data_IF_118924703325
#
_entry.id   IF_118924703325
#
_cell.length_a   1.000
_cell.length_b   1.000
_cell.length_c   1.000
_cell.angle_alpha   90.00
_cell.angle_beta   90.00
_cell.angle_gamma   90.00
#
_symmetry.space_group_name_H-M   'P 1'
#
loop_
_entity.id
_entity.type
_entity.pdbx_description
1 polymer ?
#
# COMPACT_ATOMS: atom_id res chain seq x y z
N UNK A 1 16.26 -33.68 72.21
CA UNK A 1 17.06 -33.36 70.86
C UNK A 1 16.11 -32.74 69.80
N UNK A 2 15.50 -31.87 69.74
CA UNK A 2 15.11 -31.22 68.64
C UNK A 2 15.50 -30.74 67.83
N UNK A 3 15.62 -31.66 66.20
CA UNK A 3 16.24 -31.32 65.31
C UNK A 3 15.13 -30.06 64.37
N UNK A 4 15.80 -29.13 64.07
CA UNK A 4 15.33 -27.72 63.61
C UNK A 4 15.20 -28.19 61.78
N UNK A 5 14.42 -28.06 60.93
CA UNK A 5 14.48 -28.05 59.76
C UNK A 5 14.98 -27.25 59.28
N UNK A 6 15.50 -26.45 58.64
CA UNK A 6 15.55 -25.23 57.58
C UNK A 6 14.77 -25.42 56.30
N UNK A 7 13.83 -24.84 56.27
CA UNK A 7 13.03 -24.87 54.62
C UNK A 7 14.45 -23.67 53.92
N UNK A 8 14.18 -24.70 52.59
CA UNK A 8 15.30 -24.00 51.30
C UNK A 8 14.35 -23.24 50.55
N UNK A 9 14.02 -22.07 51.08
CA UNK A 9 13.63 -21.55 49.82
C UNK A 9 14.12 -20.92 48.96
N UNK A 10 14.15 -21.55 47.64
CA UNK A 10 14.47 -21.82 45.96
C UNK A 10 13.74 -20.71 45.28
N UNK A 11 14.05 -19.35 45.45
CA UNK A 11 13.58 -18.60 44.59
C UNK A 11 14.06 -18.82 42.98
N UNK A 12 13.21 -19.19 42.46
CA UNK A 12 13.02 -19.01 40.99
C UNK A 12 13.17 -17.71 40.30
N UNK A 13 14.19 -17.06 39.93
CA UNK A 13 14.30 -15.59 38.72
C UNK A 13 13.72 -16.34 37.86
N UNK A 14 12.81 -15.97 37.00
CA UNK A 14 12.39 -16.10 36.01
C UNK A 14 12.93 -14.88 35.60
N UNK A 15 14.30 -15.04 34.70
CA UNK A 15 14.39 -14.18 33.65
C UNK A 15 13.25 -14.02 32.67
N UNK A 16 12.39 -12.78 32.42
CA UNK A 16 11.99 -12.31 31.80
C UNK A 16 12.21 -11.75 30.45
N UNK A 17 12.82 -12.39 29.72
CA UNK A 17 13.63 -11.82 28.33
C UNK A 17 12.08 -10.80 27.52
N UNK A 18 12.03 -9.78 27.66
CA UNK A 18 10.99 -9.23 26.82
C UNK A 18 11.10 -9.76 25.87
N UNK A 19 10.38 -10.44 24.77
CA UNK A 19 10.60 -10.59 22.93
C UNK A 19 10.76 -9.04 22.73
N UNK A 20 12.34 -9.55 21.83
CA UNK A 20 12.25 -8.54 21.06
C UNK A 20 11.80 -8.38 19.96
N UNK A 21 11.13 -6.45 19.99
CA UNK A 21 10.39 -6.42 19.01
C UNK A 21 10.96 -7.00 17.76
N UNK A 22 9.79 -7.32 16.78
CA UNK A 22 10.62 -8.38 15.43
C UNK A 22 10.17 -6.77 14.89
N UNK A 23 11.40 -6.49 13.82
CA UNK A 23 11.83 -5.42 12.80
C UNK A 23 10.57 -5.49 11.65
N UNK A 24 10.43 -4.27 11.67
CA UNK A 24 9.75 -4.26 10.48
C UNK A 24 10.23 -4.52 9.09
N UNK A 25 9.22 -5.46 8.03
CA UNK A 25 9.85 -5.83 6.90
C UNK A 25 8.96 -5.59 5.79
N UNK A 26 9.62 -6.19 4.82
CA UNK A 26 8.98 -5.73 3.54
C UNK A 26 9.30 -7.58 2.74
N UNK A 27 8.01 -8.89 2.94
CA UNK A 27 8.15 -9.68 2.36
C UNK A 27 8.02 -9.41 0.68
N UNK A 28 8.31 -10.21 -0.52
CA UNK A 28 8.59 -9.59 -1.93
C UNK A 28 8.16 -11.69 -2.51
N UNK A 29 7.32 -11.84 -3.25
CA UNK A 29 6.73 -12.59 -4.08
C UNK A 29 6.87 -12.57 -5.33
N UNK A 30 6.86 -13.57 -6.34
CA UNK A 30 6.36 -13.38 -7.63
C UNK A 30 5.27 -14.52 -7.85
N UNK A 31 4.04 -13.46 -8.14
CA UNK A 31 3.02 -14.65 -8.63
C UNK A 31 2.87 -14.90 -10.14
N UNK A 32 2.23 -15.92 -10.36
CA UNK A 32 2.25 -16.14 -12.00
C UNK A 32 0.43 -16.55 -11.78
N UNK A 33 0.04 -15.66 -13.42
CA UNK A 33 -1.24 -16.18 -13.54
C UNK A 33 -1.44 -16.02 -15.44
N UNK A 34 -2.24 -17.14 -15.61
CA UNK A 34 -2.55 -17.37 -17.15
C UNK A 34 -2.91 -16.41 -17.83
N UNK A 35 -3.18 -15.77 -18.73
CA UNK A 35 -4.45 -14.48 -19.23
C UNK A 35 -4.17 -15.03 -20.50
N UNK A 36 -5.30 -16.19 -21.06
CA UNK A 36 -5.47 -16.71 -22.59
C UNK A 36 -4.34 -17.52 -22.46
N UNK A 37 -3.37 -17.67 -23.20
CA UNK A 37 -2.12 -18.22 -23.79
C UNK A 37 -0.46 -17.49 -22.98
N UNK A 38 -0.45 -16.25 -22.21
CA UNK A 38 0.10 -15.58 -22.19
C UNK A 38 0.14 -16.20 -19.91
N UNK A 39 1.68 -16.31 -19.75
CA UNK A 39 1.55 -16.55 -18.70
C UNK A 39 2.37 -14.93 -18.24
N UNK A 40 1.38 -14.65 -17.08
CA UNK A 40 1.81 -13.10 -16.81
C UNK A 40 2.11 -13.13 -15.35
N UNK A 41 3.71 -12.31 -15.12
CA UNK A 41 4.29 -12.38 -13.45
C UNK A 41 4.05 -11.39 -13.26
N UNK A 42 3.62 -11.52 -11.38
CA UNK A 42 3.02 -10.02 -10.98
C UNK A 42 3.98 -10.32 -9.75
N UNK A 43 4.68 -8.49 -9.15
CA UNK A 43 5.21 -8.89 -8.23
C UNK A 43 4.31 -8.21 -7.00
N UNK A 44 4.36 -9.46 -5.98
CA UNK A 44 3.42 -8.65 -4.44
C UNK A 44 4.58 -8.29 -3.18
N UNK A 45 4.32 -7.06 -2.59
CA UNK A 45 4.84 -6.42 -1.81
C UNK A 45 4.08 -6.67 -0.18
N UNK A 46 4.47 -7.69 0.76
CA UNK A 46 3.51 -7.57 1.27
C UNK A 46 4.52 -7.36 2.66
N UNK A 47 3.89 -6.32 3.01
CA UNK A 47 4.07 -5.41 4.71
C UNK A 47 4.28 -6.64 5.89
N UNK A 48 5.15 -6.83 6.88
CA UNK A 48 5.15 -7.17 8.26
C UNK A 48 5.69 -6.37 9.24
N UNK A 49 4.35 -6.32 10.49
CA UNK A 49 5.17 -4.97 11.17
C UNK A 49 5.71 -4.04 10.61
N UNK A 50 4.86 -3.21 9.68
CA UNK A 50 4.87 -2.34 8.88
C UNK A 50 3.42 -1.86 9.09
N UNK A 51 3.44 -0.46 8.53
CA UNK A 51 2.37 0.33 8.41
C UNK A 51 2.79 1.28 6.68
N UNK A 52 1.18 1.40 6.15
CA UNK A 52 0.66 2.41 5.09
C UNK A 52 1.27 4.04 5.31
N UNK A 53 1.86 4.81 4.67
CA UNK A 53 1.07 6.08 4.72
C UNK A 53 1.45 6.81 3.74
N UNK A 54 -0.20 7.57 3.54
CA UNK A 54 0.51 8.41 1.76
C UNK A 54 0.79 9.85 2.14
N UNK A 55 1.30 10.43 1.03
CA UNK A 55 2.13 11.53 1.63
C UNK A 55 2.13 12.36 0.33
N UNK A 56 2.60 13.57 0.07
CA UNK A 56 2.97 14.62 -0.50
C UNK A 56 4.21 15.11 -0.74
N UNK A 57 5.12 14.39 0.00
CA UNK A 57 6.75 15.08 0.06
C UNK A 57 7.11 13.56 -0.63
N UNK A 58 8.34 14.25 -1.51
CA UNK A 58 9.28 13.19 -1.75
C UNK A 58 9.58 11.99 -0.95
N UNK A 59 9.63 10.89 -0.76
CA UNK A 59 10.30 10.17 0.26
C UNK A 59 11.47 10.28 0.34
N UNK A 60 11.86 10.42 1.51
CA UNK A 60 13.48 10.48 1.37
C UNK A 60 14.04 8.64 1.17
N UNK A 61 15.10 9.10 0.39
CA UNK A 61 15.95 7.48 0.43
C UNK A 61 16.70 7.00 1.06
N UNK A 62 17.65 8.16 1.95
CA UNK A 62 18.12 7.84 3.01
C UNK A 62 17.42 7.62 4.23
N UNK A 63 16.01 7.38 4.36
CA UNK A 63 15.22 7.35 5.55
C UNK A 63 15.41 5.62 5.87
N UNK A 64 15.92 4.62 6.21
CA UNK A 64 15.98 3.15 6.78
C UNK A 64 14.95 2.81 7.38
N UNK A 65 14.04 3.93 7.81
CA UNK A 65 13.05 2.97 8.45
C UNK A 65 11.56 2.92 7.10
N UNK A 66 11.97 3.72 6.11
CA UNK A 66 11.18 3.18 4.87
C UNK A 66 11.37 2.02 3.50
N UNK A 67 10.18 1.32 4.18
CA UNK A 67 10.69 -0.01 3.34
C UNK A 67 10.25 -0.15 1.74
N UNK A 68 8.97 0.73 1.47
CA UNK A 68 9.06 0.97 0.13
C UNK A 68 8.18 2.47 -0.23
N UNK A 69 8.61 2.64 -1.31
CA UNK A 69 7.48 3.98 -1.75
C UNK A 69 7.24 3.67 -3.19
N UNK A 70 5.55 4.15 -3.51
CA UNK A 70 5.29 4.00 -4.96
C UNK A 70 4.31 5.11 -5.07
N UNK A 71 4.13 6.10 -6.23
CA UNK A 71 2.78 6.24 -6.60
C UNK A 71 1.51 6.25 -6.14
N UNK A 72 1.10 6.63 -5.59
CA UNK A 72 -0.50 6.19 -4.79
C UNK A 72 -1.48 6.98 -6.22
N UNK A 73 -2.19 7.94 -5.63
CA UNK A 73 -3.04 8.96 -6.75
C UNK A 73 -2.73 9.78 -7.69
N UNK A 74 -3.61 9.88 -8.68
CA UNK A 74 -2.73 10.51 -9.95
C UNK A 74 -2.84 11.86 -10.06
N UNK A 75 -1.82 12.19 -10.85
CA UNK A 75 -1.42 14.15 -10.62
C UNK A 75 -1.93 14.64 -11.79
N UNK A 76 -2.41 15.55 -11.64
CA UNK A 76 -3.12 16.63 -12.62
C UNK A 76 -2.20 16.69 -13.54
N UNK A 77 -2.36 17.26 -15.04
CA UNK A 77 -1.92 18.20 -15.76
C UNK A 77 -0.99 19.61 -15.15
N UNK A 78 -1.28 19.77 -13.83
CA UNK A 78 -0.39 20.50 -13.33
C UNK A 78 0.00 19.94 -12.22
N UNK A 79 1.20 19.85 -12.17
CA UNK A 79 1.95 19.06 -11.29
C UNK A 79 2.22 18.67 -9.52
N UNK A 80 1.38 20.32 -9.56
CA UNK A 80 1.72 20.30 -7.64
C UNK A 80 0.11 19.56 -7.39
N UNK A 81 -0.30 18.92 -8.04
CA UNK A 81 -2.12 18.48 -7.79
C UNK A 81 -1.98 17.17 -7.81
N UNK A 82 -2.47 16.51 -6.48
CA UNK A 82 -3.11 15.45 -6.48
C UNK A 82 -4.88 15.22 -6.62
N UNK A 83 -4.85 14.43 -7.49
CA UNK A 83 -6.43 14.47 -8.74
C UNK A 83 -7.19 13.89 -7.12
N UNK A 84 -8.52 14.24 -7.00
CA UNK A 84 -9.08 14.22 -5.93
C UNK A 84 -8.85 15.02 -4.87
N UNK A 85 -9.79 14.45 -3.53
CA UNK A 85 -9.45 14.97 -2.16
C UNK A 85 -8.43 14.37 -1.63
N UNK A 86 -7.79 14.69 -1.35
CA UNK A 86 -6.08 13.98 -0.30
C UNK A 86 -6.05 14.63 0.89
N UNK A 87 -5.92 13.58 1.76
CA UNK A 87 -5.62 14.00 3.57
C UNK A 87 -4.14 13.18 3.18
N UNK A 88 -3.21 14.03 4.25
CA UNK A 88 -1.79 13.43 4.78
C UNK A 88 -1.64 13.72 5.93
N UNK A 89 -1.26 12.74 7.09
CA UNK A 89 -1.00 13.12 7.80
C UNK A 89 -2.21 14.35 8.69
N UNK A 90 -3.31 14.41 8.60
CA UNK A 90 -4.41 14.73 8.53
C UNK A 90 -4.47 16.22 8.03
N UNK A 91 -3.46 16.70 7.19
CA UNK A 91 -3.92 18.28 6.42
C UNK A 91 -4.28 17.70 4.87
N UNK A 92 -5.69 17.86 4.79
CA UNK A 92 -6.69 17.75 3.38
C UNK A 92 -6.44 18.61 2.30
N UNK A 93 -6.11 18.68 0.94
CA UNK A 93 -5.96 19.23 -0.07
C UNK A 93 -7.07 18.80 -0.85
N UNK A 94 -8.02 19.39 -1.63
CA UNK A 94 -9.14 19.38 -2.47
C UNK A 94 -8.48 19.57 -3.92
N UNK A 95 -8.54 18.66 -4.84
CA UNK A 95 -8.69 18.96 -6.59
C UNK A 95 -9.50 18.12 -7.36
N UNK A 96 -11.19 18.65 -7.61
CA UNK A 96 -12.05 18.71 -7.84
C UNK A 96 -12.01 17.50 -9.25
N UNK A 97 -12.16 16.49 -9.36
CA UNK A 97 -12.76 15.58 -10.39
C UNK A 97 -13.57 14.61 -10.44
N UNK A 98 -13.72 13.98 -11.07
CA UNK A 98 -15.04 12.82 -11.22
C UNK A 98 -14.58 11.13 -11.66
N UNK A 99 -13.35 11.41 -11.97
CA UNK A 99 -12.02 9.95 -12.74
C UNK A 99 -12.16 9.19 -11.31
N UNK A 100 -12.57 9.72 -10.42
CA UNK A 100 -12.12 8.41 -9.17
C UNK A 100 -13.21 7.71 -8.66
N UNK A 101 -13.19 6.93 -8.38
CA UNK A 101 -14.56 5.86 -7.87
C UNK A 101 -14.23 4.97 -6.72
N UNK A 102 -13.27 5.24 -6.26
CA UNK A 102 -13.01 4.68 -4.67
C UNK A 102 -11.88 5.64 -4.08
N UNK A 103 -11.88 5.56 -2.50
CA UNK A 103 -11.22 6.15 -1.69
C UNK A 103 -10.33 4.95 -1.03
N UNK A 104 -9.01 5.01 -0.55
CA UNK A 104 -7.88 4.58 0.33
C UNK A 104 -8.08 4.86 1.77
N UNK A 105 -8.03 5.01 2.68
CA UNK A 105 -8.20 5.59 4.38
C UNK A 105 -7.91 4.72 5.18
N UNK A 106 -6.31 5.37 5.52
CA UNK A 106 -5.56 5.02 6.20
C UNK A 106 -4.95 5.74 7.32
N UNK A 107 -5.63 4.81 8.79
CA UNK A 107 -5.77 5.06 10.14
C UNK A 107 -4.58 4.23 11.06
N UNK A 108 -3.37 4.68 11.28
CA UNK A 108 -2.33 3.78 12.11
C UNK A 108 -2.22 2.52 11.24
N UNK A 109 -2.87 1.18 11.77
CA UNK A 109 -2.49 -0.17 11.17
C UNK A 109 -3.46 -0.32 10.01
N UNK A 110 -5.10 0.04 10.19
CA UNK A 110 -6.34 0.15 9.62
C UNK A 110 -5.71 0.86 8.03
N UNK A 111 -5.80 0.05 6.91
CA UNK A 111 -6.00 0.40 5.62
C UNK A 111 -7.49 -0.07 5.19
N UNK A 112 -8.33 1.04 4.43
CA UNK A 112 -9.89 0.64 4.22
C UNK A 112 -9.77 0.99 2.65
N UNK A 113 -10.14 0.73 1.66
CA UNK A 113 -10.66 0.54 0.48
C UNK A 113 -12.24 0.39 0.35
N UNK A 114 -12.74 1.92 -0.04
CA UNK A 114 -14.08 1.43 -0.44
C UNK A 114 -14.59 2.86 -1.59
N UNK A 115 -15.89 2.56 -1.95
CA UNK A 115 -16.39 3.39 -3.14
C UNK A 115 -16.78 4.78 -2.53
N UNK A 116 -16.34 5.48 -3.44
CA UNK A 116 -16.78 7.21 -3.35
C UNK A 116 -18.29 7.38 -2.68
N UNK A 117 -19.45 6.75 -3.06
CA UNK A 117 -20.67 6.93 -3.20
C UNK A 117 -20.78 6.22 -1.16
N UNK A 118 -19.73 5.56 -0.93
CA UNK A 118 -20.20 5.16 1.34
C UNK A 118 -19.46 5.98 1.61
N UNK A 119 -19.71 6.40 2.86
CA UNK A 119 -18.96 7.59 3.80
C UNK A 119 -17.74 8.21 3.87
N UNK A 120 -17.99 9.03 1.87
CA UNK A 120 -16.35 9.35 1.76
C UNK A 120 -16.52 10.92 2.78
N UNK A 121 -17.49 11.45 3.31
CA UNK A 121 -17.28 12.52 3.97
C UNK A 121 -16.66 12.38 5.15
N UNK A 122 -16.98 11.41 5.82
CA UNK A 122 -16.99 10.50 7.68
C UNK A 122 -15.31 9.97 7.43
N UNK A 123 -15.25 9.98 6.35
CA UNK A 123 -13.45 8.79 6.07
C UNK A 123 -12.77 10.05 5.77
N UNK A 124 -12.93 11.13 5.35
CA UNK A 124 -12.36 12.62 4.83
C UNK A 124 -12.23 13.10 6.70
N UNK A 125 -13.06 13.43 7.36
CA UNK A 125 -13.08 13.40 8.76
C UNK A 125 -12.50 12.94 9.81
N UNK A 126 -12.82 11.63 9.24
CA UNK A 126 -11.48 10.27 10.52
C UNK A 126 -10.29 10.81 10.53
N UNK A 127 -10.23 10.92 8.79
CA UNK A 127 -8.46 11.46 8.32
C UNK A 127 -7.69 12.43 8.78
N UNK A 128 -8.62 13.38 8.98
CA UNK A 128 -7.82 15.22 9.40
C UNK A 128 -8.38 15.09 11.08
N UNK A 129 -8.95 14.54 11.63
CA UNK A 129 -9.28 14.33 13.19
C UNK A 129 -8.21 13.26 14.09
N UNK A 130 -7.65 12.27 13.00
CA UNK A 130 -6.62 10.84 13.52
C UNK A 130 -5.44 11.36 13.21
N UNK A 131 -5.62 12.45 12.05
CA UNK A 131 -3.82 12.54 12.24
C UNK A 131 -3.48 11.22 10.98
N UNK A 132 -4.58 10.99 10.13
CA UNK A 132 -4.65 9.54 9.60
C UNK A 132 -4.17 10.19 8.21
N UNK A 133 -4.07 9.10 6.94
CA UNK A 133 -3.92 9.12 5.65
C UNK A 133 -5.60 8.85 4.62
N UNK A 134 -5.88 9.88 3.97
CA UNK A 134 -6.75 9.55 2.74
C UNK A 134 -6.25 10.07 1.44
N UNK A 135 -6.93 9.39 0.42
CA UNK A 135 -6.77 9.45 -1.27
C UNK A 135 -7.56 8.76 -1.96
N UNK A 136 -8.11 9.75 -3.34
CA UNK A 136 -8.74 9.42 -4.24
C UNK A 136 -8.36 7.95 -5.20
N UNK A 137 -9.31 7.33 -6.01
CA UNK A 137 -8.34 6.74 -6.84
C UNK A 137 -9.51 5.73 -7.54
N UNK A 138 -9.02 5.11 -8.74
CA UNK A 138 -10.17 4.10 -9.56
C UNK A 138 -10.38 2.92 -8.79
N UNK A 139 -11.49 2.72 -8.48
CA UNK A 139 -12.26 1.08 -7.69
C UNK A 139 -11.62 -0.06 -8.70
N UNK A 140 -11.12 -1.40 -8.42
CA UNK A 140 -10.86 -2.06 -9.16
C UNK A 140 -11.80 -3.10 -8.70
N UNK A 141 -12.06 -3.77 -7.63
CA UNK A 141 -12.29 -4.80 -7.16
C UNK A 141 -12.94 -4.23 -5.59
N UNK A 142 -14.29 -4.87 -5.54
CA UNK A 142 -15.68 -4.49 -4.73
C UNK A 142 -15.93 -5.80 -4.02
N UNK A 143 -15.78 -6.16 -2.79
CA UNK A 143 -16.27 -7.46 -2.25
C UNK A 143 -16.07 -9.08 -3.59
N UNK A 144 -14.80 -8.98 -4.05
CA UNK A 144 -14.73 -9.92 -5.18
C UNK A 144 -15.02 -9.78 -6.22
N UNK A 145 -15.72 -8.58 -6.94
CA UNK A 145 -16.36 -8.45 -7.54
C UNK A 145 -15.41 -7.03 -8.94
N UNK A 146 -15.38 -7.22 -9.52
CA UNK A 146 -14.72 -6.33 -10.63
C UNK A 146 -15.59 -5.25 -10.82
N UNK A 147 -15.06 -3.91 -10.66
CA UNK A 147 -15.42 -2.57 -11.63
C UNK A 147 -15.12 -2.04 -12.76
N UNK A 148 -15.73 -1.77 -13.44
CA UNK A 148 -15.99 -1.43 -15.17
C UNK A 148 -14.97 -0.41 -15.07
N UNK A 149 -14.06 -0.15 -15.27
CA UNK A 149 -12.52 1.07 -15.49
C UNK A 149 -12.85 1.48 -16.72
N UNK A 150 -13.44 2.18 -17.22
CA UNK A 150 -13.88 2.94 -18.88
C UNK A 150 -12.51 3.45 -19.06
N UNK A 151 -11.62 4.29 -17.98
CA UNK A 151 -10.00 4.80 -17.97
C UNK A 151 -9.65 4.01 -18.48
N UNK A 152 -8.57 3.75 -19.81
CA UNK A 152 -7.90 2.96 -20.14
C UNK A 152 -8.03 1.48 -20.55
N UNK A 153 -9.56 1.28 -20.85
CA UNK A 153 -9.85 -0.09 -20.86
C UNK A 153 -9.33 -0.54 -21.79
N UNK A 154 -8.74 -0.63 -23.19
CA UNK A 154 -8.10 -0.98 -24.36
C UNK A 154 -6.28 -0.96 -24.74
N UNK A 155 -6.32 0.15 -23.17
CA UNK A 155 -5.07 0.00 -23.56
C UNK A 155 -3.85 -1.18 -22.55
N UNK A 156 -3.06 -2.00 -23.05
CA UNK A 156 -2.08 -2.81 -22.35
C UNK A 156 -0.84 -2.01 -21.77
N UNK A 157 -0.71 -1.91 -20.74
CA UNK A 157 0.36 -1.41 -20.03
C UNK A 157 0.81 -2.03 -18.24
N UNK A 158 1.65 -1.49 -17.96
CA UNK A 158 2.01 -2.41 -16.30
C UNK A 158 0.74 -1.74 -15.45
N UNK A 159 0.79 -2.75 -14.88
CA UNK A 159 -0.56 -2.42 -13.73
C UNK A 159 0.20 -2.46 -12.13
N UNK A 160 -0.48 -1.80 -11.79
CA UNK A 160 0.01 -1.34 -9.89
C UNK A 160 -1.34 -1.33 -8.95
N UNK A 161 -2.22 -1.73 -7.95
CA UNK A 161 -2.64 -1.81 -7.11
C UNK A 161 -2.44 -1.72 -5.52
N UNK A 162 -3.54 -1.19 -4.76
CA UNK A 162 -3.24 -1.17 -3.48
C UNK A 162 -4.50 -2.57 -3.33
N UNK A 163 -4.07 -4.08 -2.50
CA UNK A 163 -4.93 -4.74 -2.84
C UNK A 163 -5.79 -5.77 -1.63
N UNK A 164 -6.54 -5.74 -1.40
CA UNK A 164 -6.47 -6.78 0.43
C UNK A 164 -6.97 -8.44 -0.47
N UNK A 165 -6.44 -9.25 0.33
CA UNK A 165 -6.82 -10.42 0.85
C UNK A 165 -6.73 -10.82 1.97
N UNK A 166 -7.80 -12.08 2.83
CA UNK A 166 -7.42 -12.33 4.17
C UNK A 166 -7.07 -11.61 5.06
N UNK A 167 -7.89 -10.07 5.04
CA UNK A 167 -7.66 -8.66 5.54
C UNK A 167 -6.26 -8.48 6.04
N UNK A 168 -5.21 -8.70 4.81
CA UNK A 168 -3.68 -8.54 4.79
C UNK A 168 -4.00 -7.30 3.36
N UNK A 169 -3.27 -6.11 3.64
CA UNK A 169 -2.97 -5.55 2.76
C UNK A 169 -1.57 -5.55 1.61
N UNK A 170 -1.67 -5.66 0.47
CA UNK A 170 -0.47 -5.86 -0.64
C UNK A 170 -0.72 -4.55 -1.28
N UNK A 171 0.36 -4.34 -2.45
CA UNK A 171 0.79 -3.38 -3.41
C UNK A 171 1.28 -4.93 -4.44
N UNK A 172 0.41 -4.77 -5.49
CA UNK A 172 0.27 -5.88 -6.42
C UNK A 172 0.97 -4.88 -7.77
N UNK A 173 2.33 -5.08 -8.08
CA UNK A 173 2.55 -4.48 -9.48
C UNK A 173 2.54 -6.05 -10.60
N UNK A 174 2.09 -5.65 -12.27
CA UNK A 174 2.58 -6.42 -13.14
C UNK A 174 3.88 -6.22 -13.70
N UNK A 175 4.52 -6.97 -14.62
CA UNK A 175 5.96 -7.63 -14.95
C UNK A 175 5.35 -7.42 -16.46
N UNK A 176 4.38 -7.55 -17.04
CA UNK A 176 3.76 -7.74 -17.90
C UNK A 176 2.96 -6.40 -19.06
N UNK A 177 2.81 -6.04 -19.96
CA UNK A 177 1.62 -5.25 -20.02
C UNK A 177 0.64 -5.94 -20.45
N UNK A 178 -0.35 -6.06 -19.60
CA UNK A 178 -2.43 -5.94 -19.91
C UNK A 178 -3.02 -5.19 -19.66
N UNK A 179 -4.05 -5.37 -20.38
CA UNK A 179 -4.99 -4.46 -19.65
C UNK A 179 -5.92 -4.02 -18.64
N UNK A 180 -6.81 -3.08 -17.99
CA UNK A 180 -7.26 -3.26 -16.69
C UNK A 180 -7.79 -4.07 -16.53
N UNK A 181 -9.38 -5.00 -17.70
CA UNK A 181 -9.91 -5.76 -16.92
C UNK A 181 -8.99 -6.87 -17.11
N UNK A 182 -8.06 -7.30 -17.80
CA UNK A 182 -7.13 -8.54 -17.19
C UNK A 182 -6.80 -8.65 -16.20
N UNK A 183 -6.11 -6.99 -16.16
CA UNK A 183 -5.40 -6.97 -14.47
C UNK A 183 -6.43 -7.55 -13.67
N UNK A 184 -8.17 -6.70 -13.28
CA UNK A 184 -8.79 -6.69 -12.47
C UNK A 184 -9.23 -8.52 -12.21
N UNK A 185 -8.96 -9.07 -13.37
CA UNK A 185 -9.51 -10.32 -13.63
C UNK A 185 -8.47 -11.34 -12.59
N UNK A 186 -7.15 -11.15 -13.17
CA UNK A 186 -6.05 -11.74 -12.45
C UNK A 186 -6.18 -11.75 -11.03
N UNK A 187 -6.11 -10.58 -10.16
CA UNK A 187 -6.39 -10.15 -8.72
C UNK A 187 -7.77 -10.85 -8.30
N UNK A 188 -8.53 -11.24 -8.82
CA UNK A 188 -10.06 -11.89 -8.67
C UNK A 188 -9.52 -13.28 -8.53
N UNK A 189 -8.63 -13.95 -9.16
CA UNK A 189 -8.41 -15.39 -9.26
C UNK A 189 -7.23 -15.50 -7.70
N UNK A 190 -6.49 -14.59 -8.17
CA UNK A 190 -5.16 -14.62 -6.96
C UNK A 190 -5.99 -14.62 -5.47
N UNK A 191 -7.25 -14.38 -5.72
CA UNK A 191 -8.18 -14.34 -4.12
C UNK A 191 -8.59 -12.77 -4.12
N UNK A 192 -7.99 -11.75 -4.14
CA UNK A 192 -8.02 -10.02 -3.98
C UNK A 192 -9.75 -10.01 -3.90
N UNK A 193 -10.02 -9.43 -2.65
CA UNK A 193 -11.58 -8.99 -2.08
C UNK A 193 -11.50 -7.74 -2.44
N UNK A 194 -10.51 -6.98 -2.54
CA UNK A 194 -10.98 -5.07 -2.69
C UNK A 194 -9.70 -4.66 -2.99
N UNK A 195 -9.78 -3.49 -4.24
CA UNK A 195 -8.30 -3.12 -4.80
C UNK A 195 -8.64 -2.18 -5.14
N UNK A 196 -8.18 -0.87 -4.91
CA UNK A 196 -7.73 0.65 -5.87
C UNK A 196 -6.78 0.68 -6.57
N UNK A 197 -6.51 1.14 -8.02
CA UNK A 197 -5.70 1.22 -8.69
C UNK A 197 -4.20 2.36 -7.93
N UNK A 198 -3.15 1.97 -8.22
CA UNK A 198 -2.08 3.12 -8.38
C UNK A 198 -1.73 3.29 -9.43
N UNK A 199 -0.99 4.93 -9.32
CA UNK A 199 -0.70 4.87 -10.67
C UNK A 199 0.64 4.58 -11.39
N UNK A 200 0.46 3.56 -12.70
CA UNK A 200 1.73 3.31 -13.48
C UNK A 200 1.52 4.14 -14.81
N UNK A 201 1.83 5.78 -14.66
CA UNK A 201 1.27 6.61 -15.75
C UNK A 201 3.22 6.83 -16.13
N UNK A 202 2.94 8.00 -17.15
CA UNK A 202 4.02 8.69 -17.56
C UNK A 202 5.16 8.53 -16.71
N UNK A 203 5.12 8.77 -15.39
CA UNK A 203 5.83 8.95 -14.38
C UNK A 203 5.32 7.90 -13.04
N UNK A 204 5.87 7.04 -12.97
CA UNK A 204 5.76 5.95 -11.66
C UNK A 204 6.75 5.36 -11.19
N UNK A 205 8.01 6.19 -10.84
CA UNK A 205 9.12 5.94 -9.83
C UNK A 205 8.42 5.48 -8.34
N UNK A 206 9.29 4.33 -8.33
CA UNK A 206 8.74 3.98 -6.79
C UNK A 206 10.51 3.47 -6.69
N UNK A 207 10.48 2.48 -5.61
CA UNK A 207 11.89 1.67 -4.86
C UNK A 207 11.01 0.95 -3.42
N UNK A 208 11.85 0.44 -3.30
CA UNK A 208 11.82 -0.79 -2.18
C UNK A 208 13.61 -0.73 -1.42
N UNK A 209 13.52 -1.45 -0.02
CA UNK A 209 14.32 -2.00 0.18
C UNK A 209 14.47 -3.31 0.28
N UNK A 210 15.63 -4.12 -0.37
CA UNK A 210 15.57 -5.74 -0.37
C UNK A 210 16.05 -6.04 1.43
N UNK A 211 16.02 -7.80 1.55
CA UNK A 211 16.36 -7.60 2.75
C UNK A 211 17.72 -7.41 3.39
N UNK A 212 18.53 -7.20 2.08
CA UNK A 212 20.05 -6.32 2.60
C UNK A 212 20.37 -4.84 2.88
N UNK A 213 19.02 -4.18 3.07
CA UNK A 213 18.77 -3.05 2.87
C UNK A 213 19.17 -2.40 1.99
N UNK A 214 19.13 -2.85 0.46
CA UNK A 214 19.82 -2.03 -0.65
C UNK A 214 18.30 -1.78 -1.03
N UNK A 215 18.56 -0.58 -2.19
CA UNK A 215 17.45 0.42 -2.21
C UNK A 215 17.59 -0.02 -3.96
N UNK A 216 16.18 -0.91 -4.03
CA UNK A 216 15.93 -1.35 -5.46
C UNK A 216 14.89 -0.61 -6.17
N UNK A 217 15.44 -0.05 -7.27
CA UNK A 217 14.25 0.92 -7.92
C UNK A 217 13.35 0.24 -9.23
N UNK A 218 11.63 0.47 -8.85
CA UNK A 218 11.23 0.35 -9.58
C UNK A 218 10.28 0.96 -10.54
N UNK A 219 9.21 0.77 -11.41
CA UNK A 219 8.49 1.52 -11.70
C UNK A 219 9.37 2.29 -13.20
N UNK A 220 8.73 3.41 -13.87
CA UNK A 220 9.13 3.76 -14.89
C UNK A 220 8.96 5.32 -14.98
N UNK A 221 10.15 5.54 -16.16
CA UNK A 221 10.39 6.78 -16.35
C UNK A 221 10.66 8.14 -15.39
N UNK A 222 11.77 7.64 -14.77
CA UNK A 222 12.23 8.34 -13.57
C UNK A 222 12.67 9.56 -14.10
N UNK A 223 12.82 9.88 -15.32
CA UNK A 223 13.46 11.51 -15.68
C UNK A 223 12.74 12.63 -15.27
N UNK A 224 11.21 11.90 -15.44
CA UNK A 224 10.06 12.31 -14.72
C UNK A 224 9.66 11.82 -13.53
N UNK A 225 10.26 11.67 -12.93
CA UNK A 225 9.84 11.74 -11.65
C UNK A 225 9.67 12.80 -10.36
N UNK A 226 10.17 13.96 -11.20
CA UNK A 226 10.53 15.46 -10.06
C UNK A 226 8.25 15.87 -10.57
N UNK A 227 7.79 15.32 -11.13
CA UNK A 227 6.67 15.95 -11.99
C UNK A 227 5.23 14.84 -10.91
N UNK A 228 5.83 13.96 -10.04
CA UNK A 228 5.23 13.04 -9.26
C UNK A 228 4.59 14.25 -7.84
N UNK A 229 3.82 13.66 -7.25
CA UNK A 229 3.39 14.89 -6.42
C UNK A 229 3.05 14.53 -4.96
N UNK A 230 3.11 12.57 -5.43
CA UNK A 230 2.47 11.81 -4.07
C UNK A 230 2.57 10.39 -4.39
N UNK A 231 2.70 10.16 -2.88
CA UNK A 231 3.75 8.66 -3.05
C UNK A 231 2.33 7.76 -1.73
N UNK A 232 2.51 6.55 -2.00
CA UNK A 232 2.13 5.59 -0.91
C UNK A 232 3.24 4.93 -0.46
N UNK A 233 3.75 5.03 0.86
CA UNK A 233 4.87 4.46 1.56
C UNK A 233 4.56 3.35 2.80
N UNK A 234 5.76 2.40 2.97
CA UNK A 234 5.55 1.18 3.25
C UNK A 234 6.71 1.38 4.84
N UNK A 235 6.31 1.96 5.81
CA UNK A 235 7.62 2.65 7.22
C UNK A 235 7.43 1.15 8.18
N UNK A 236 8.58 0.74 8.69
CA UNK A 236 8.71 0.07 9.98
C UNK A 236 7.99 0.59 11.22
N UNK A 237 6.99 -0.27 11.87
CA UNK A 237 6.05 0.76 12.85
C UNK A 237 7.70 0.69 14.46
N UNK A 238 7.73 1.67 14.94
CA UNK A 238 8.43 2.51 15.62
C UNK A 238 8.07 1.61 17.25
#
# INVERSE_FOLDING_TARGET
MLKKIIPLIIVLLSIFTSPKAQEGKLNIDTLYYQIDTMNCAFVRYAPENAQYHFQRIKPDTNNNDLLLSVVAAFTSKRPEHVVGTSVSNGKKKIYPTDAETAYCLIIGDEVKIESLEQNKNLSIQKAVQEKGDYFQQMHLIENGEGKQCEIFKNRATFRRALAQKDQQTHIIETLDRITIDEFIKALIELGYEQAIYLDMGSWSEGWYRNQENNLIRIGRNWKSSHLQTNWLVIKKKM
#
